data_IF_295340190031
#
_entry.id   IF_295340190031
#
_cell.length_a   1.000
_cell.length_b   1.000
_cell.length_c   1.000
_cell.angle_alpha   90.00
_cell.angle_beta   90.00
_cell.angle_gamma   90.00
#
_symmetry.space_group_name_H-M   'P 1'
#
loop_
_entity.id
_entity.type
_entity.pdbx_description
1 polymer ?
#
# COMPACT_ATOMS: atom_id res chain seq x y z
N UNK A 1 1.41 11.86 -13.56
CA UNK A 1 0.45 10.89 -12.75
C UNK A 1 -0.74 9.97 -13.81
N UNK A 2 -0.72 8.63 -13.30
CA UNK A 2 -0.89 7.72 -13.98
C UNK A 2 -2.41 7.23 -13.68
N UNK A 3 -2.32 7.04 -12.31
CA UNK A 3 -3.67 6.19 -12.21
C UNK A 3 -4.40 7.46 -10.36
N UNK A 4 -4.87 8.55 -11.19
CA UNK A 4 -5.09 9.75 -10.02
C UNK A 4 -6.31 9.29 -9.15
N UNK A 5 -6.81 8.61 -9.10
CA UNK A 5 -7.54 7.86 -8.21
C UNK A 5 -7.53 6.94 -7.51
N UNK A 6 -6.51 6.30 -8.20
CA UNK A 6 -5.49 5.63 -6.58
C UNK A 6 -5.07 6.71 -5.71
N UNK A 7 -4.16 7.15 -6.18
CA UNK A 7 -3.12 8.25 -5.68
C UNK A 7 -4.52 8.95 -4.59
N UNK A 8 -5.43 9.56 -5.11
CA UNK A 8 -6.58 10.28 -4.10
C UNK A 8 -7.00 9.30 -3.12
N UNK A 9 -7.22 8.03 -3.40
CA UNK A 9 -7.21 7.64 -2.14
C UNK A 9 -6.78 6.82 -1.08
N UNK A 10 -5.64 6.20 -1.69
CA UNK A 10 -4.27 6.39 -0.70
C UNK A 10 -4.35 8.05 -0.02
N UNK A 11 -4.38 9.05 -0.71
CA UNK A 11 -3.95 10.31 0.27
C UNK A 11 -5.29 10.67 1.45
N UNK A 12 -6.71 10.29 0.98
CA UNK A 12 -7.76 10.18 1.58
C UNK A 12 -7.69 9.12 2.99
N UNK A 13 -7.30 7.89 2.74
CA UNK A 13 -6.96 7.27 3.54
C UNK A 13 -6.29 7.37 4.96
N UNK A 14 -4.51 8.28 4.06
CA UNK A 14 -4.07 8.87 5.60
C UNK A 14 -4.20 9.61 6.09
N UNK A 15 -4.76 10.53 5.08
CA UNK A 15 -5.64 11.74 5.64
C UNK A 15 -6.77 11.27 6.80
N UNK A 16 -7.24 10.48 6.50
CA UNK A 16 -8.80 10.02 7.82
C UNK A 16 -7.81 9.14 8.91
N UNK A 17 -6.87 7.86 8.67
CA UNK A 17 -6.02 7.49 10.07
C UNK A 17 -5.55 8.36 10.68
N UNK A 18 -5.02 9.87 9.84
CA UNK A 18 -3.62 10.24 10.53
C UNK A 18 -3.73 11.45 10.87
N UNK A 19 -4.44 12.52 9.86
CA UNK A 19 -4.96 13.58 10.08
C UNK A 19 -4.06 14.45 8.55
N UNK A 20 -4.27 15.59 8.33
CA UNK A 20 -4.24 16.75 7.05
C UNK A 20 -2.64 16.37 7.23
N UNK A 21 -1.78 16.82 8.27
CA UNK A 21 -0.53 17.81 8.49
C UNK A 21 0.17 16.39 8.12
N UNK A 22 0.02 15.47 8.77
CA UNK A 22 1.15 14.04 8.98
C UNK A 22 0.61 12.91 7.68
N UNK A 23 -0.78 13.29 6.72
CA UNK A 23 -0.64 12.79 5.70
C UNK A 23 0.35 13.19 4.57
N UNK A 24 0.61 14.59 4.55
CA UNK A 24 1.67 15.61 3.50
C UNK A 24 2.74 15.42 3.93
N UNK A 25 3.23 15.00 5.32
CA UNK A 25 4.34 14.22 5.74
C UNK A 25 5.12 13.20 5.03
N UNK A 26 3.96 12.23 5.48
CA UNK A 26 3.92 10.75 5.13
C UNK A 26 4.06 10.73 3.41
N UNK A 27 3.66 11.49 2.88
CA UNK A 27 3.55 11.82 0.83
C UNK A 27 5.12 11.76 0.83
N UNK A 28 5.60 12.70 1.76
CA UNK A 28 6.60 13.58 1.43
C UNK A 28 7.94 12.19 1.61
N UNK A 29 7.93 11.83 2.48
CA UNK A 29 8.66 10.85 2.88
C UNK A 29 9.27 9.66 3.02
N UNK A 30 8.19 9.12 2.27
CA UNK A 30 7.32 8.25 2.24
C UNK A 30 6.35 7.17 3.52
N UNK A 31 5.66 6.06 3.38
CA UNK A 31 5.06 5.32 4.30
C UNK A 31 5.26 3.72 3.69
N UNK A 32 5.03 3.18 4.88
CA UNK A 32 5.19 1.37 5.22
C UNK A 32 4.25 1.45 4.24
N UNK A 33 4.25 0.32 3.51
CA UNK A 33 3.18 -0.79 2.78
C UNK A 33 2.33 -1.22 4.07
N UNK A 34 2.81 -1.70 5.25
CA UNK A 34 1.95 -1.58 6.59
C UNK A 34 1.42 -0.37 6.93
N UNK A 35 2.27 0.23 7.38
CA UNK A 35 1.13 1.58 7.77
C UNK A 35 0.04 2.26 7.03
N UNK A 36 0.10 1.70 5.24
CA UNK A 36 -0.70 2.00 4.43
C UNK A 36 -1.81 1.16 4.40
N UNK A 37 -1.54 -0.18 4.53
CA UNK A 37 -2.74 -0.67 5.01
C UNK A 37 -3.77 -0.70 5.69
N UNK A 38 -2.65 -0.70 6.92
CA UNK A 38 -3.52 0.23 8.53
C UNK A 38 -4.51 0.93 8.22
N UNK A 39 -3.65 2.18 7.41
CA UNK A 39 -4.68 3.19 7.31
C UNK A 39 -5.82 2.90 6.61
N UNK A 40 -5.76 2.08 5.35
CA UNK A 40 -6.76 1.97 4.34
C UNK A 40 -8.01 1.40 4.77
N UNK A 41 -7.05 -0.33 5.92
CA UNK A 41 -7.92 -1.06 6.67
C UNK A 41 -9.01 -0.42 7.68
N UNK A 42 -8.25 0.74 8.24
CA UNK A 42 -9.39 1.26 9.29
C UNK A 42 -10.63 2.19 8.52
N UNK A 43 -10.53 2.68 7.41
CA UNK A 43 -11.76 2.68 6.56
C UNK A 43 -13.07 2.10 6.46
N UNK A 44 -14.50 2.61 6.52
CA UNK A 44 -15.68 1.50 6.68
C UNK A 44 -15.77 0.78 5.38
N UNK A 45 -15.30 0.26 4.54
CA UNK A 45 -15.01 -0.10 3.09
C UNK A 45 -15.00 -1.61 3.63
N UNK A 46 -14.98 -2.44 2.14
CA UNK A 46 -14.87 -3.73 2.34
C UNK A 46 -13.15 -4.08 2.02
N UNK A 47 -13.11 -5.16 2.97
CA UNK A 47 -11.60 -6.32 3.09
C UNK A 47 -11.43 -5.98 1.54
N UNK A 48 -12.24 -6.31 0.48
CA UNK A 48 -11.66 -6.67 -0.83
C UNK A 48 -11.60 -5.10 -1.65
N UNK A 49 -12.07 -4.62 -1.17
CA UNK A 49 -12.15 -2.77 -2.17
C UNK A 49 -10.36 -2.34 -0.95
N UNK A 50 -10.45 -2.04 0.06
CA UNK A 50 -9.40 -1.70 0.60
C UNK A 50 -8.41 -2.34 -0.40
N UNK A 51 -8.26 -4.14 -0.02
CA UNK A 51 -6.65 -4.39 -1.18
C UNK A 51 -6.64 -4.26 -2.29
N UNK A 52 -7.89 -4.16 -3.47
CA UNK A 52 -8.01 -3.62 -4.17
C UNK A 52 -7.26 -2.50 -4.87
N UNK A 53 -7.48 -1.36 -3.75
CA UNK A 53 -7.09 0.19 -3.43
C UNK A 53 -5.39 0.02 -3.65
N UNK A 54 -5.21 -0.43 -2.74
CA UNK A 54 -3.33 -0.89 -2.25
C UNK A 54 -2.94 -1.18 -3.31
N UNK A 55 -3.58 -2.50 -3.93
CA UNK A 55 -2.79 -3.35 -5.49
C UNK A 55 -2.67 -2.57 -6.48
N UNK A 56 -3.95 -1.86 -6.69
CA UNK A 56 -3.33 -0.41 -7.60
C UNK A 56 -2.92 0.94 -7.26
N UNK A 57 -2.74 1.16 -6.09
CA UNK A 57 -1.54 1.81 -5.96
C UNK A 57 0.30 1.59 -6.26
N UNK A 58 0.05 0.44 -6.14
CA UNK A 58 1.36 -0.02 -5.97
C UNK A 58 1.75 -0.44 -7.90
N UNK A 59 0.75 -1.10 -8.46
CA UNK A 59 1.09 -1.43 -9.98
C UNK A 59 0.97 0.38 -10.81
N UNK A 60 0.76 1.04 -10.45
CA UNK A 60 -0.14 2.63 -11.18
C UNK A 60 1.17 3.08 -11.44
N UNK A 61 2.60 2.96 -10.88
CA UNK A 61 3.82 3.61 -11.14
C UNK A 61 3.76 5.05 -10.71
N UNK A 62 3.07 5.89 -10.12
CA UNK A 62 2.62 7.10 -9.49
C UNK A 62 3.45 7.01 -8.07
N UNK A 63 3.97 5.80 -7.73
CA UNK A 63 4.71 5.72 -6.42
C UNK A 63 6.32 5.12 -6.93
N UNK A 64 6.81 5.66 -6.13
CA UNK A 64 8.55 5.33 -5.61
C UNK A 64 8.72 4.12 -4.57
N UNK A 65 8.76 2.60 -5.30
CA UNK A 65 9.01 1.44 -4.27
C UNK A 65 10.53 1.71 -3.66
N UNK A 66 10.37 1.16 -2.40
CA UNK A 66 11.52 1.21 -2.10
C UNK A 66 11.80 0.21 -0.66
N UNK A 67 12.93 -0.56 -1.09
CA UNK A 67 13.72 -0.95 -1.73
C UNK A 67 13.46 -1.19 -3.18
N UNK A 68 14.14 -0.96 -4.53
CA UNK A 68 14.05 -1.37 -5.58
C UNK A 68 13.41 -2.42 -5.82
N UNK A 69 12.48 -3.15 -6.20
CA UNK A 69 11.80 -4.49 -6.21
C UNK A 69 12.10 -4.93 -7.98
N UNK A 70 12.49 -3.98 -8.55
CA UNK A 70 12.81 -4.61 -9.91
C UNK A 70 11.69 -4.77 -10.58
N UNK A 71 11.67 -5.00 -12.21
CA UNK A 71 10.85 -5.27 -12.90
C UNK A 71 9.83 -6.61 -12.37
N UNK A 72 10.37 -7.28 -12.33
CA UNK A 72 9.69 -8.74 -11.89
C UNK A 72 8.92 -8.91 -10.58
N UNK A 73 8.11 -8.33 -10.23
CA UNK A 73 7.49 -8.58 -9.11
C UNK A 73 5.86 -9.33 -8.70
N UNK A 74 5.51 -9.50 -7.49
CA UNK A 74 3.70 -9.75 -7.18
C UNK A 74 4.00 -9.43 -5.57
N UNK A 75 2.62 -9.34 -5.84
CA UNK A 75 1.69 -8.88 -4.07
C UNK A 75 1.33 -11.00 -3.72
N UNK A 76 1.54 -11.28 -2.77
CA UNK A 76 1.40 -12.42 -1.80
C UNK A 76 0.60 -11.93 -0.91
N UNK A 77 -1.02 -12.32 -0.77
CA UNK A 77 -1.85 -11.98 0.10
C UNK A 77 -1.90 -12.70 1.29
N UNK A 78 -1.71 -11.99 2.63
CA UNK A 78 -1.71 -12.88 3.58
C UNK A 78 -3.29 -12.46 4.61
N UNK A 79 -3.81 -14.08 4.81
CA UNK A 79 -4.98 -14.18 5.47
C UNK A 79 -4.79 -14.29 6.57
N UNK A 80 -5.95 -13.95 7.49
CA UNK A 80 -6.18 -14.56 8.91
C UNK A 80 -5.87 -15.22 9.57
N UNK A 81 -6.49 -16.17 8.41
CA UNK A 81 -6.80 -17.86 9.34
C UNK A 81 -6.58 -18.59 7.99
N UNK A 82 -7.02 -19.66 7.87
CA UNK A 82 -6.82 -20.75 7.26
C UNK A 82 -8.19 -20.75 6.40
N UNK A 83 -7.99 -21.04 5.21
CA UNK A 83 -10.20 -20.67 4.46
C UNK A 83 -10.58 -19.16 4.45
N UNK A 84 -10.14 -18.37 5.65
CA UNK A 84 -10.31 -16.51 5.18
C UNK A 84 -10.04 -16.10 3.78
N UNK A 85 -11.33 -15.49 3.49
CA UNK A 85 -10.53 -14.16 2.29
C UNK A 85 -10.63 -13.16 2.88
N UNK A 86 -10.28 -12.43 4.44
CA UNK A 86 -9.87 -11.78 5.11
C UNK A 86 -7.99 -11.66 4.85
N UNK A 87 -7.89 -10.28 3.90
CA UNK A 87 -6.44 -9.95 3.73
C UNK A 87 -6.15 -9.12 4.88
N UNK A 88 -4.85 -9.43 5.66
CA UNK A 88 -4.73 -8.90 6.92
C UNK A 88 -3.07 -8.51 6.76
N UNK A 89 -2.14 -8.51 5.59
CA UNK A 89 -0.65 -8.52 5.22
C UNK A 89 -0.59 -8.80 4.12
N UNK A 90 0.42 -7.90 3.28
CA UNK A 90 1.00 -8.21 1.85
C UNK A 90 2.42 -8.30 1.75
N UNK A 91 2.66 -9.18 1.10
CA UNK A 91 4.41 -9.82 0.94
C UNK A 91 4.59 -9.14 -0.46
N UNK A 92 5.60 -8.19 -0.72
CA UNK A 92 6.08 -8.11 -1.87
C UNK A 92 7.17 -9.14 -2.33
N UNK A 93 6.82 -10.00 -3.38
CA UNK A 93 7.68 -11.06 -4.31
C UNK A 93 8.51 -10.95 -4.82
N UNK A 94 9.51 -10.64 -4.92
CA UNK A 94 10.63 -10.81 -6.40
C UNK A 94 11.56 -12.12 -6.54
N UNK A 95 11.92 -12.19 -7.58
CA UNK A 95 13.04 -13.76 -7.76
C UNK A 95 14.00 -13.78 -6.83
N UNK A 96 14.34 -13.19 -6.19
CA UNK A 96 15.48 -12.87 -4.79
C UNK A 96 15.15 -13.00 -3.99
N UNK A 97 13.98 -12.45 -3.59
CA UNK A 97 13.79 -12.71 -1.81
C UNK A 97 12.32 -12.18 -1.97
N UNK A 98 11.51 -12.42 -0.86
CA UNK A 98 10.64 -11.95 -0.01
C UNK A 98 10.62 -10.59 0.77
N UNK A 99 9.81 -9.51 0.63
CA UNK A 99 9.34 -8.05 1.34
C UNK A 99 8.34 -8.31 2.04
N UNK A 100 8.50 -8.30 3.36
CA UNK A 100 7.37 -8.14 4.49
C UNK A 100 6.84 -6.44 3.92
N UNK A 101 5.66 -6.21 4.03
CA UNK A 101 5.13 -4.88 4.27
C UNK A 101 5.85 -3.52 5.01
N UNK A 102 6.17 -4.12 6.50
CA UNK A 102 6.83 -2.95 7.02
C UNK A 102 8.31 -2.56 6.38
N UNK A 103 8.92 -3.51 5.69
CA UNK A 103 10.59 -3.33 4.74
C UNK A 103 10.09 -2.46 3.41
N UNK A 104 8.73 -2.29 2.84
CA UNK A 104 8.70 -1.89 1.77
C UNK A 104 7.64 -0.38 1.65
N UNK A 105 8.11 1.16 1.44
CA UNK A 105 8.44 1.94 1.30
C UNK A 105 8.23 2.82 0.37
N UNK A 106 6.47 3.22 0.38
CA UNK A 106 5.56 4.41 -0.82
C UNK A 106 6.45 5.15 -0.74
N UNK A 107 6.36 6.25 -1.90
CA UNK A 107 6.45 7.90 -1.85
C UNK A 107 6.23 8.24 -2.87
N UNK A 108 4.85 9.17 -2.88
CA UNK A 108 4.38 9.41 -4.46
C UNK A 108 5.44 10.35 -4.93
N UNK A 109 5.78 9.69 -6.41
CA UNK A 109 6.77 10.62 -7.79
C UNK A 109 6.35 11.62 -8.00
N UNK A 110 6.76 12.45 -7.49
CA UNK A 110 6.44 13.90 -7.93
C UNK A 110 7.18 14.24 -9.66
#
# INVERSE_FOLDING_TARGET
MKNPEAVAAIVSALRHAHGDNVARAFLADGVSLAALMDAVFSLPIRNSEAVRTIARALESGDFVISPDVGPLWHIKYVYSQPGSMTVVDMVVLTPDKAFASSEISLRLRV
#
